data_IF_503839822033
#
_entry.id   IF_503839822033
#
_cell.length_a   1.000
_cell.length_b   1.000
_cell.length_c   1.000
_cell.angle_alpha   90.00
_cell.angle_beta   90.00
_cell.angle_gamma   90.00
#
_symmetry.space_group_name_H-M   'P 1'
#
loop_
_entity.id
_entity.type
_entity.pdbx_description
1 polymer ?
#
# COMPACT_ATOMS: atom_id res chain seq x y z
N UNK A 1 30.77 17.38 -8.51
CA UNK A 1 29.41 17.29 -8.82
C UNK A 1 29.68 15.67 -10.02
N UNK A 2 30.61 15.66 -10.21
CA UNK A 2 30.70 14.08 -11.32
C UNK A 2 31.22 12.84 -10.77
N UNK A 3 31.38 12.45 -9.36
CA UNK A 3 30.90 10.92 -8.78
C UNK A 3 29.80 10.79 -8.11
N UNK A 4 29.19 11.73 -8.02
CA UNK A 4 27.52 11.44 -7.56
C UNK A 4 26.82 11.21 -8.56
N UNK A 5 27.12 11.61 -9.53
CA UNK A 5 26.17 11.60 -10.93
C UNK A 5 26.67 10.43 -11.87
N UNK A 6 27.87 9.95 -11.13
CA UNK A 6 28.18 8.46 -11.66
C UNK A 6 27.68 7.08 -11.26
N UNK A 7 27.76 7.10 -9.97
CA UNK A 7 27.02 6.60 -8.51
C UNK A 7 25.72 6.50 -9.33
N UNK A 8 24.89 7.42 -9.50
CA UNK A 8 23.71 7.63 -9.75
C UNK A 8 23.47 6.62 -11.31
N UNK A 9 24.26 7.15 -11.98
CA UNK A 9 24.13 6.41 -13.40
C UNK A 9 24.51 4.85 -13.58
N UNK A 10 25.00 4.75 -12.16
CA UNK A 10 25.35 2.86 -12.04
C UNK A 10 24.40 1.93 -11.35
N UNK A 11 23.92 2.85 -9.96
CA UNK A 11 22.81 2.18 -9.53
C UNK A 11 21.55 2.07 -10.06
N UNK A 12 21.54 2.79 -11.36
CA UNK A 12 20.02 2.75 -11.97
C UNK A 12 20.16 1.81 -13.12
N UNK A 13 20.91 1.55 -13.46
CA UNK A 13 21.35 0.48 -15.03
C UNK A 13 21.26 -1.07 -14.33
N UNK A 14 22.60 -1.71 -14.50
CA UNK A 14 22.91 -2.77 -13.78
C UNK A 14 22.45 -3.65 -12.54
N UNK A 15 22.74 -2.34 -11.51
CA UNK A 15 22.52 -2.84 -10.64
C UNK A 15 20.58 -3.12 -10.29
N UNK A 16 20.14 -2.03 -10.77
CA UNK A 16 18.70 -2.00 -10.95
C UNK A 16 18.09 -3.37 -11.73
N UNK A 17 18.66 -3.75 -12.48
CA UNK A 17 18.31 -4.58 -13.41
C UNK A 17 18.61 -5.87 -12.95
N UNK A 18 19.40 -6.04 -11.80
CA UNK A 18 19.53 -7.09 -11.04
C UNK A 18 19.21 -7.25 -10.39
N UNK A 19 18.30 -6.95 -9.25
CA UNK A 19 17.53 -6.71 -8.56
C UNK A 19 16.15 -6.94 -8.78
N UNK A 20 15.61 -5.96 -9.82
CA UNK A 20 14.60 -6.40 -10.49
C UNK A 20 14.46 -7.95 -10.70
N UNK A 21 15.22 -8.54 -11.35
CA UNK A 21 15.51 -10.19 -12.01
C UNK A 21 15.77 -10.60 -10.80
N UNK A 22 16.26 -10.54 -9.34
CA UNK A 22 16.47 -11.41 -8.60
C UNK A 22 15.05 -10.94 -7.17
N UNK A 23 14.33 -9.75 -7.22
CA UNK A 23 12.78 -10.31 -6.74
C UNK A 23 11.90 -10.66 -7.38
N UNK A 24 11.95 -10.56 -8.52
CA UNK A 24 10.92 -11.09 -9.83
C UNK A 24 11.42 -12.92 -9.67
N UNK A 25 12.04 -13.02 -9.41
CA UNK A 25 12.60 -14.47 -9.50
C UNK A 25 12.12 -15.03 -7.98
N UNK A 26 12.17 -14.65 -6.70
CA UNK A 26 11.93 -14.68 -5.36
C UNK A 26 10.16 -14.67 -5.82
N UNK A 27 9.56 -13.78 -6.65
CA UNK A 27 8.12 -13.98 -6.91
C UNK A 27 7.58 -15.01 -7.48
N UNK A 28 8.23 -15.22 -8.39
CA UNK A 28 8.24 -16.28 -8.99
C UNK A 28 8.64 -17.64 -8.40
N UNK A 29 9.19 -18.29 -7.82
CA UNK A 29 9.65 -19.13 -6.96
C UNK A 29 8.35 -19.30 -5.70
N UNK A 30 7.94 -17.73 -5.02
CA UNK A 30 7.11 -17.78 -3.62
C UNK A 30 5.37 -18.25 -4.90
N UNK A 31 5.03 -17.65 -5.86
CA UNK A 31 3.78 -17.54 -6.47
C UNK A 31 4.35 -18.90 -7.33
N UNK A 32 4.82 -19.63 -7.63
CA UNK A 32 5.19 -20.80 -8.77
C UNK A 32 3.99 -20.83 -9.25
N UNK A 33 2.92 -21.84 -8.30
CA UNK A 33 1.97 -22.40 -9.06
C UNK A 33 0.58 -21.45 -9.30
N UNK A 34 0.31 -19.93 -9.13
CA UNK A 34 -0.05 -19.34 -9.96
C UNK A 34 0.09 -18.44 -10.78
N UNK A 35 1.33 -18.62 -11.17
CA UNK A 35 2.28 -18.03 -13.09
C UNK A 35 1.88 -19.23 -13.85
N UNK A 36 2.75 -19.95 -13.22
CA UNK A 36 2.95 -21.02 -14.13
C UNK A 36 2.15 -22.57 -14.52
N UNK A 37 1.39 -22.20 -12.54
CA UNK A 37 0.22 -23.66 -12.79
C UNK A 37 -1.20 -23.44 -12.93
N UNK A 38 -1.98 -24.44 -12.35
CA UNK A 38 -3.39 -24.25 -12.21
C UNK A 38 -4.28 -23.46 -11.18
N UNK A 39 -3.14 -22.88 -10.11
CA UNK A 39 -3.86 -21.93 -8.73
C UNK A 39 -4.02 -20.90 -9.13
N UNK A 40 -5.03 -20.00 -8.67
CA UNK A 40 -5.41 -18.69 -8.62
C UNK A 40 -5.99 -17.74 -7.45
N UNK A 41 -5.94 -16.67 -7.39
CA UNK A 41 -5.92 -15.72 -5.86
C UNK A 41 -7.58 -15.31 -6.65
N UNK A 42 -7.99 -15.39 -7.84
CA UNK A 42 -9.21 -15.24 -8.64
C UNK A 42 -10.74 -15.68 -7.39
N UNK A 43 -11.13 -15.31 -6.85
CA UNK A 43 -12.11 -15.80 -6.16
C UNK A 43 -13.25 -16.04 -6.56
N UNK A 44 -14.01 -15.86 -8.01
CA UNK A 44 -14.71 -15.90 -8.94
C UNK A 44 -14.72 -17.42 -9.59
N UNK A 45 -13.82 -17.63 -9.56
CA UNK A 45 -13.24 -18.89 -9.88
C UNK A 45 -13.54 -19.89 -9.17
N UNK A 46 -13.36 -19.87 -7.76
CA UNK A 46 -14.48 -21.03 -7.31
C UNK A 46 -14.77 -20.62 -6.20
N UNK A 47 -14.68 -19.83 -5.44
CA UNK A 47 -14.95 -19.68 -4.05
C UNK A 47 -16.16 -18.48 -3.53
N UNK A 48 -16.69 -18.04 -4.59
CA UNK A 48 -17.76 -16.90 -4.75
C UNK A 48 -18.45 -16.75 -6.12
N UNK A 49 -19.38 -17.04 -6.15
CA UNK A 49 -20.43 -16.78 -7.02
C UNK A 49 -19.94 -15.90 -7.97
N UNK A 50 -20.41 -15.92 -9.44
CA UNK A 50 -19.74 -14.91 -10.22
C UNK A 50 -20.44 -14.68 -11.62
N UNK A 51 -19.93 -13.75 -12.07
CA UNK A 51 -20.73 -13.33 -13.78
C UNK A 51 -19.43 -13.45 -14.58
N UNK A 52 -18.51 -14.19 -14.06
CA UNK A 52 -17.34 -14.51 -15.50
C UNK A 52 -17.49 -15.90 -15.76
N UNK A 53 -17.60 -15.96 -16.97
CA UNK A 53 -17.39 -17.40 -17.63
C UNK A 53 -16.27 -18.53 -17.04
N UNK A 54 -15.65 -18.03 -16.20
CA UNK A 54 -14.02 -18.54 -15.69
C UNK A 54 -14.88 -19.33 -14.18
N UNK A 55 -14.50 -21.06 -14.64
CA UNK A 55 -14.94 -21.26 -13.54
C UNK A 55 -13.58 -22.28 -12.78
N UNK A 56 -13.20 -23.03 -12.09
CA UNK A 56 -12.37 -23.48 -12.11
C UNK A 56 -13.05 -25.10 -12.32
N UNK A 57 -11.52 -25.32 -12.97
CA UNK A 57 -11.31 -27.02 -13.81
C UNK A 57 -11.89 -27.88 -13.21
N UNK A 58 -12.23 -27.63 -11.72
CA UNK A 58 -13.01 -29.22 -10.85
C UNK A 58 -14.39 -29.33 -11.03
N UNK A 59 -15.30 -28.30 -11.55
CA UNK A 59 -16.71 -28.06 -11.91
C UNK A 59 -17.48 -28.66 -10.92
N UNK A 60 -16.83 -28.30 -9.47
CA UNK A 60 -17.71 -28.25 -8.19
C UNK A 60 -17.44 -27.23 -7.50
N UNK A 61 -18.53 -26.33 -6.97
CA UNK A 61 -17.86 -25.71 -5.77
C UNK A 61 -17.14 -26.60 -4.37
N UNK A 62 -16.42 -26.12 -4.08
CA UNK A 62 -15.30 -26.62 -2.88
C UNK A 62 -15.46 -25.93 -1.78
N UNK A 63 -16.18 -25.31 -0.46
CA UNK A 63 -15.47 -24.59 0.29
C UNK A 63 -14.50 -24.52 0.76
N UNK A 64 -13.23 -24.06 0.50
CA UNK A 64 -11.85 -24.49 0.86
C UNK A 64 -11.98 -24.50 2.59
N UNK A 65 -11.17 -25.20 3.09
CA UNK A 65 -11.44 -25.91 4.66
C UNK A 65 -11.05 -24.75 5.02
N UNK A 66 -9.70 -24.01 4.52
CA UNK A 66 -9.14 -22.83 5.26
C UNK A 66 -9.15 -21.67 4.18
N UNK A 67 -9.30 -19.96 4.70
CA UNK A 67 -9.73 -19.30 3.92
C UNK A 67 -7.93 -18.88 3.35
N UNK A 68 -8.06 -18.63 2.21
CA UNK A 68 -7.23 -17.98 1.33
C UNK A 68 -6.52 -16.72 2.01
N UNK A 69 -7.46 -15.28 1.96
CA UNK A 69 -7.24 -14.59 2.55
C UNK A 69 -8.32 -14.16 4.08
N UNK A 70 -7.47 -12.84 4.41
CA UNK A 70 -8.46 -12.73 5.71
C UNK A 70 -10.10 -12.36 5.53
N UNK A 71 -10.48 -11.90 4.44
CA UNK A 71 -11.95 -11.27 3.82
C UNK A 71 -11.74 -12.16 2.55
N UNK A 72 -12.27 -13.36 2.19
CA UNK A 72 -12.50 -13.38 0.80
C UNK A 72 -14.27 -12.95 -0.17
N UNK A 73 -14.88 -12.24 0.84
CA UNK A 73 -16.11 -11.69 0.62
C UNK A 73 -15.66 -10.97 -0.30
N UNK A 74 -14.81 -9.56 0.21
CA UNK A 74 -14.85 -8.06 -0.22
C UNK A 74 -14.47 -8.62 -2.09
N UNK A 75 -13.05 -9.16 -2.06
CA UNK A 75 -12.65 -9.29 -3.70
C UNK A 75 -13.73 -10.14 -4.40
N UNK A 76 -14.38 -11.79 -4.15
CA UNK A 76 -15.45 -11.83 -4.50
C UNK A 76 -17.16 -11.21 -5.26
N UNK A 77 -17.32 -10.34 -4.20
CA UNK A 77 -18.99 -10.35 -4.34
C UNK A 77 -18.71 -8.64 -4.71
N UNK A 78 -17.79 -7.87 -4.74
CA UNK A 78 -17.04 -5.99 -4.74
C UNK A 78 -16.62 -6.04 -6.04
N UNK A 79 -14.83 -6.13 -5.46
CA UNK A 79 -14.18 -5.65 -6.61
C UNK A 79 -14.00 -6.56 -7.90
N UNK A 80 -13.92 -8.11 -7.76
CA UNK A 80 -14.24 -8.54 -9.10
C UNK A 80 -15.37 -8.26 -10.07
N UNK A 81 -16.49 -8.53 -10.06
CA UNK A 81 -17.49 -7.68 -10.46
C UNK A 81 -17.27 -6.48 -11.14
N UNK A 82 -16.70 -5.66 -10.72
CA UNK A 82 -16.66 -4.31 -10.67
C UNK A 82 -15.27 -4.39 -12.20
N UNK A 83 -14.12 -5.12 -11.54
CA UNK A 83 -13.20 -5.32 -12.54
C UNK A 83 -14.34 -5.74 -14.21
N UNK A 84 -14.94 -6.90 -14.25
CA UNK A 84 -15.78 -7.24 -15.02
C UNK A 84 -16.37 -6.15 -15.78
N UNK A 85 -17.16 -5.36 -15.12
CA UNK A 85 -18.05 -4.18 -15.52
C UNK A 85 -17.08 -3.09 -16.36
N UNK A 86 -15.95 -2.71 -15.48
CA UNK A 86 -14.67 -1.85 -16.50
C UNK A 86 -14.47 -2.09 -17.38
N UNK A 87 -14.35 -3.56 -17.78
CA UNK A 87 -14.05 -4.01 -18.70
C UNK A 87 -14.94 -4.04 -20.15
N UNK A 88 -15.98 -4.31 -19.50
CA UNK A 88 -17.12 -3.98 -20.60
C UNK A 88 -17.52 -2.63 -20.84
N UNK A 89 -17.10 -1.61 -19.67
CA UNK A 89 -17.51 -0.26 -20.37
C UNK A 89 -16.30 0.13 -21.09
N UNK A 90 -15.35 -0.23 -20.94
CA UNK A 90 -13.77 0.36 -21.81
C UNK A 90 -14.17 -0.17 -23.23
N UNK A 91 -14.35 -1.57 -23.35
CA UNK A 91 -14.02 -2.40 -24.65
C UNK A 91 -15.60 -2.13 -25.35
N UNK A 92 -16.80 -2.92 -24.46
CA UNK A 92 -17.61 -3.00 -25.59
C UNK A 92 -18.81 -1.57 -25.73
N UNK A 93 -18.54 -0.85 -24.74
CA UNK A 93 -19.74 0.44 -24.43
C UNK A 93 -18.83 1.51 -24.58
N UNK A 94 -17.49 1.57 -24.63
CA UNK A 94 -16.75 2.72 -25.18
C UNK A 94 -17.16 3.78 -24.15
N UNK A 95 -17.43 4.06 -22.87
CA UNK A 95 -17.73 4.92 -22.55
C UNK A 95 -16.50 4.26 -21.34
N UNK A 96 -16.64 6.03 -19.93
CA UNK A 96 -15.83 5.79 -19.25
C UNK A 96 -16.17 5.33 -17.69
N UNK A 97 -15.56 4.41 -17.08
CA UNK A 97 -16.35 3.71 -16.15
C UNK A 97 -16.98 4.20 -15.03
N UNK A 98 -18.02 5.28 -14.87
CA UNK A 98 -18.30 5.96 -13.77
C UNK A 98 -19.29 5.62 -13.35
N UNK A 99 -20.31 4.80 -13.67
CA UNK A 99 -21.93 4.11 -13.37
C UNK A 99 -22.14 2.63 -13.42
N UNK A 100 -22.34 2.13 -12.07
CA UNK A 100 -22.90 1.03 -11.91
C UNK A 100 -24.03 0.89 -11.99
N UNK A 101 -24.84 0.22 -13.00
CA UNK A 101 -26.89 -0.03 -13.26
C UNK A 101 -26.49 -1.67 -12.26
N UNK A 102 -26.10 -1.93 -11.93
CA UNK A 102 -26.43 -3.88 -11.29
C UNK A 102 -26.10 -3.63 -9.62
N UNK A 103 -26.24 -2.40 -10.01
CA UNK A 103 -25.53 -2.48 -7.72
C UNK A 103 -26.56 -1.52 -7.50
N UNK A 104 -27.55 -1.57 -5.98
CA UNK A 104 -28.42 -0.79 -5.36
C UNK A 104 -29.26 -0.04 -6.47
N UNK A 105 -29.59 -0.34 -7.31
CA UNK A 105 -30.42 0.64 -8.62
C UNK A 105 -29.55 1.54 -9.02
N UNK A 106 -28.24 1.34 -9.11
CA UNK A 106 -27.08 2.22 -9.43
C UNK A 106 -26.76 3.06 -8.71
N UNK A 107 -25.23 2.94 -9.08
CA UNK A 107 -24.34 3.97 -7.97
C UNK A 107 -23.34 4.30 -8.59
N UNK A 108 -22.17 5.27 -8.16
CA UNK A 108 -21.45 5.90 -8.80
C UNK A 108 -19.92 5.11 -9.13
N UNK A 109 -19.41 4.54 -10.01
CA UNK A 109 -18.17 3.15 -9.91
C UNK A 109 -17.02 3.97 -9.64
N UNK A 110 -17.02 4.86 -10.72
CA UNK A 110 -15.73 6.09 -10.19
C UNK A 110 -15.54 6.40 -9.13
N UNK A 111 -16.67 7.15 -8.85
CA UNK A 111 -16.63 8.11 -7.50
C UNK A 111 -16.75 7.40 -6.29
N UNK A 112 -16.84 5.79 -6.04
CA UNK A 112 -16.90 5.19 -5.15
C UNK A 112 -15.04 5.08 -4.64
N UNK A 113 -14.37 5.33 -5.29
CA UNK A 113 -12.88 5.24 -5.67
C UNK A 113 -12.42 3.22 -5.53
N UNK A 114 -13.29 2.98 -4.15
CA UNK A 114 -12.74 1.04 -4.12
C UNK A 114 -12.48 0.67 -5.55
N UNK A 115 -13.20 0.85 -6.41
CA UNK A 115 -13.44 0.35 -7.80
C UNK A 115 -12.23 0.78 -8.53
N UNK A 116 -11.50 1.63 -8.52
CA UNK A 116 -10.12 1.88 -9.20
C UNK A 116 -10.43 1.78 -10.98
N UNK A 117 -11.04 2.13 -11.34
CA UNK A 117 -11.26 2.02 -13.16
C UNK A 117 -10.00 2.87 -13.64
N UNK A 118 -9.34 4.03 -13.13
CA UNK A 118 -8.42 4.40 -13.25
C UNK A 118 -6.73 4.41 -12.85
N UNK A 119 -6.85 3.29 -11.98
CA UNK A 119 -5.78 3.09 -11.85
C UNK A 119 -4.93 1.92 -12.90
N UNK A 120 -3.80 2.25 -13.09
CA UNK A 120 -3.40 1.70 -14.25
C UNK A 120 -3.39 0.09 -14.36
N UNK A 121 -2.97 -0.40 -12.90
CA UNK A 121 -2.87 -2.23 -13.06
C UNK A 121 -4.28 -2.88 -13.23
N UNK A 122 -4.75 -1.90 -12.73
CA UNK A 122 -6.67 -1.87 -12.53
C UNK A 122 -7.01 -2.20 -13.66
N UNK A 123 -7.14 -0.87 -14.90
CA UNK A 123 -7.43 -1.03 -15.86
C UNK A 123 -6.69 -1.86 -16.88
N UNK A 124 -5.72 -1.92 -16.59
CA UNK A 124 -4.83 -3.09 -17.66
C UNK A 124 -5.56 -4.47 -17.27
N UNK A 125 -5.78 -5.01 -15.80
CA UNK A 125 -6.74 -6.17 -16.08
C UNK A 125 -8.00 -6.35 -16.31
N UNK A 126 -8.61 -5.29 -16.39
CA UNK A 126 -10.05 -5.40 -16.65
C UNK A 126 -10.25 -5.17 -17.56
N UNK A 127 -9.77 -4.86 -19.07
CA UNK A 127 -9.06 -5.19 -20.38
C UNK A 127 -8.96 -6.50 -20.82
N UNK A 128 -8.45 -7.55 -19.88
CA UNK A 128 -8.52 -8.84 -19.90
C UNK A 128 -8.49 -9.38 -19.25
N UNK A 129 -9.42 -9.71 -18.64
CA UNK A 129 -9.83 -10.16 -16.54
C UNK A 129 -9.43 -11.71 -17.23
N UNK A 130 -8.85 -12.36 -16.47
CA UNK A 130 -9.05 -13.82 -16.49
C UNK A 130 -8.43 -14.51 -15.12
N UNK A 131 -8.03 -15.68 -14.80
CA UNK A 131 -7.76 -16.22 -13.48
C UNK A 131 -5.69 -15.97 -13.47
N UNK A 132 -5.39 -15.99 -14.86
CA UNK A 132 -3.86 -15.78 -14.98
C UNK A 132 -3.69 -13.95 -15.10
N UNK A 133 -4.50 -12.85 -15.71
CA UNK A 133 -4.00 -12.07 -15.72
C UNK A 133 -4.46 -11.47 -14.13
N UNK A 134 -5.35 -11.77 -13.49
CA UNK A 134 -5.33 -11.35 -11.91
C UNK A 134 -4.43 -12.11 -11.00
N UNK A 135 -3.60 -13.23 -11.15
CA UNK A 135 -2.60 -13.48 -10.59
C UNK A 135 -1.48 -12.32 -10.88
N UNK A 136 -0.97 -12.04 -12.38
CA UNK A 136 -0.22 -11.41 -12.90
C UNK A 136 -0.19 -9.99 -12.06
N UNK A 137 -1.59 -9.28 -11.89
CA UNK A 137 -2.19 -8.17 -11.57
C UNK A 137 -1.58 -7.69 -9.80
N UNK A 138 -1.80 -9.06 -9.18
CA UNK A 138 -1.64 -9.05 -7.54
C UNK A 138 -0.04 -9.08 -7.88
N UNK A 139 1.15 -9.77 -8.28
CA UNK A 139 1.84 -10.03 -8.93
C UNK A 139 2.77 -8.94 -9.16
N UNK A 140 2.43 -7.88 -9.87
CA UNK A 140 2.96 -6.75 -10.36
C UNK A 140 2.80 -5.68 -9.00
N UNK A 141 1.78 -5.47 -8.40
CA UNK A 141 1.62 -5.14 -6.84
C UNK A 141 2.70 -5.27 -5.82
N UNK A 142 2.99 -6.25 -5.97
CA UNK A 142 4.10 -6.82 -4.58
C UNK A 142 5.10 -6.27 -5.35
N UNK A 143 5.67 -6.66 -6.62
CA UNK A 143 7.08 -6.56 -7.23
C UNK A 143 7.52 -4.86 -7.25
N UNK A 144 6.24 -4.18 -7.54
CA UNK A 144 6.18 -2.44 -7.26
C UNK A 144 6.59 -2.30 -5.65
N UNK A 145 6.21 -2.91 -4.58
CA UNK A 145 6.38 -2.27 -3.53
C UNK A 145 8.03 -2.57 -2.93
N UNK A 146 8.39 -3.79 -3.46
CA UNK A 146 9.47 -4.59 -3.23
C UNK A 146 10.73 -3.73 -4.07
N UNK A 147 10.74 -3.52 -5.45
CA UNK A 147 11.52 -2.53 -6.37
C UNK A 147 11.45 -1.46 -5.96
N UNK A 148 10.66 -1.00 -5.91
CA UNK A 148 10.50 0.52 -5.31
C UNK A 148 11.22 0.57 -3.94
N UNK A 149 10.87 -0.07 -2.86
CA UNK A 149 11.89 0.05 -1.62
C UNK A 149 13.32 -0.27 -1.97
N UNK A 150 13.78 -1.50 -2.46
CA UNK A 150 15.26 -1.38 -2.80
C UNK A 150 15.70 -0.37 -3.40
N UNK A 151 14.82 0.35 -4.67
CA UNK A 151 15.58 1.73 -5.22
C UNK A 151 15.65 2.84 -4.35
N UNK A 152 14.70 3.30 -2.97
CA UNK A 152 14.56 4.02 -1.78
C UNK A 152 15.62 3.63 -0.61
N UNK A 153 16.27 2.58 -0.78
CA UNK A 153 17.32 2.05 0.33
C UNK A 153 18.80 1.83 -0.33
N UNK A 154 18.95 1.86 -1.65
CA UNK A 154 20.21 2.38 -2.58
C UNK A 154 20.92 3.80 -2.02
N UNK A 155 20.21 4.63 -1.70
CA UNK A 155 20.63 6.14 -1.45
C UNK A 155 21.19 6.20 -0.11
N UNK A 156 20.87 5.17 0.89
CA UNK A 156 21.63 4.66 2.21
C UNK A 156 22.23 3.81 2.42
N UNK A 157 22.09 2.57 1.69
CA UNK A 157 22.71 1.00 2.26
C UNK A 157 23.36 0.69 1.06
N UNK A 158 24.07 -0.19 1.15
CA UNK A 158 25.14 -1.05 -0.35
C UNK A 158 23.55 -2.42 -1.02
N UNK A 159 24.01 -2.92 -2.09
CA UNK A 159 23.39 -3.54 -2.84
C UNK A 159 22.28 -4.89 -1.96
N UNK A 160 23.22 -5.08 -1.12
CA UNK A 160 22.34 -6.77 -0.59
C UNK A 160 21.53 -6.08 0.38
N UNK A 161 21.77 -5.28 1.84
CA UNK A 161 21.12 -4.90 2.54
C UNK A 161 19.43 -4.21 2.10
N UNK A 162 19.70 -3.46 0.57
CA UNK A 162 18.91 -2.96 0.28
C UNK A 162 17.95 -4.07 -0.67
N UNK A 163 18.56 -4.82 -1.61
CA UNK A 163 17.71 -6.25 -1.87
C UNK A 163 16.97 -6.73 -0.72
N UNK A 164 17.65 -6.87 0.36
CA UNK A 164 16.94 -8.00 1.53
C UNK A 164 15.71 -6.74 1.81
N UNK A 165 15.69 -5.11 2.18
CA UNK A 165 14.77 -4.51 2.48
C UNK A 165 13.45 -4.85 1.40
N UNK A 166 14.15 -4.83 0.14
CA UNK A 166 12.95 -4.79 -1.09
C UNK A 166 12.19 -6.52 -1.19
N UNK A 167 13.10 -7.03 -0.85
CA UNK A 167 12.28 -8.69 0.05
C UNK A 167 11.41 -8.93 0.96
N UNK A 168 11.84 -7.89 2.39
CA UNK A 168 10.90 -7.51 3.08
C UNK A 168 9.68 -6.80 2.75
N UNK A 169 9.60 -5.87 2.01
CA UNK A 169 8.64 -5.02 1.98
C UNK A 169 7.76 -5.87 1.02
N UNK A 170 8.05 -6.54 -0.64
CA UNK A 170 7.17 -7.14 -1.12
C UNK A 170 6.61 -8.37 -0.47
N UNK A 171 7.36 -9.13 0.47
CA UNK A 171 6.45 -9.91 1.09
C UNK A 171 5.96 -9.66 2.51
N UNK A 172 5.99 -8.51 2.59
CA UNK A 172 5.65 -7.79 4.08
C UNK A 172 4.18 -8.75 4.19
N UNK A 173 4.18 -9.41 5.88
CA UNK A 173 2.89 -9.97 6.11
C UNK A 173 1.53 -9.29 5.92
N UNK A 174 1.30 -8.06 6.08
CA UNK A 174 -0.07 -6.86 5.60
C UNK A 174 -0.38 -7.41 4.31
N UNK A 175 0.73 -7.48 3.10
CA UNK A 175 0.56 -7.35 1.60
C UNK A 175 0.44 -8.60 1.59
N UNK A 176 0.64 -9.89 2.33
CA UNK A 176 0.82 -11.08 1.92
C UNK A 176 -1.23 -11.55 2.71
N UNK A 177 -1.66 -11.42 3.56
CA UNK A 177 -2.79 -11.51 4.27
C UNK A 177 -3.66 -9.96 3.71
N UNK A 178 -3.41 -9.35 3.04
CA UNK A 178 -4.27 -8.77 2.43
C UNK A 178 -4.30 -8.76 0.76
N UNK A 179 -3.39 -9.80 0.16
CA UNK A 179 -3.00 -10.10 -1.20
C UNK A 179 -3.94 -9.57 -2.08
N UNK A 180 -5.71 -10.20 -1.93
CA UNK A 180 -6.37 -9.78 -2.71
C UNK A 180 -7.30 -8.24 -2.63
N UNK A 181 -6.78 -7.61 -1.70
CA UNK A 181 -8.01 -6.39 -1.07
C UNK A 181 -7.33 -5.13 -2.38
N UNK A 182 -8.14 -4.51 -2.72
CA UNK A 182 -8.53 -3.14 -3.13
C UNK A 182 -7.45 -2.48 -2.84
N UNK A 183 -7.39 -1.78 -1.44
CA UNK A 183 -6.76 -1.17 -1.34
C UNK A 183 -4.97 -1.37 -1.04
N UNK A 184 -4.48 -2.20 -0.78
CA UNK A 184 -3.07 -2.79 -1.10
C UNK A 184 -2.77 -2.45 -2.80
N UNK A 185 -3.73 -1.89 -3.54
CA UNK A 185 -3.04 -0.99 -4.66
C UNK A 185 -2.45 0.55 -4.52
N UNK A 186 -2.91 0.86 -3.33
CA UNK A 186 -2.53 2.57 -3.20
C UNK A 186 -1.34 1.90 -1.61
N UNK A 187 -1.49 0.96 -1.23
CA UNK A 187 -0.36 1.11 0.18
C UNK A 187 0.67 0.07 -0.44
N UNK A 188 0.87 -0.43 -1.45
CA UNK A 188 1.94 -1.12 -2.03
C UNK A 188 2.79 0.44 -2.75
N UNK A 189 2.10 1.59 -2.99
CA UNK A 189 2.82 2.74 -3.58
C UNK A 189 3.90 3.37 -2.53
N UNK A 190 3.57 2.95 -0.86
CA UNK A 190 4.36 3.67 0.01
C UNK A 190 5.69 3.96 -0.26
N UNK A 191 6.60 2.06 -1.22
CA UNK A 191 7.81 2.40 -1.28
C UNK A 191 7.78 3.22 -2.23
N UNK A 192 7.42 3.44 -3.10
CA UNK A 192 7.33 4.50 -4.50
C UNK A 192 7.59 5.93 -4.18
N UNK A 193 6.33 6.19 -2.70
CA UNK A 193 6.42 7.74 -2.68
C UNK A 193 7.74 7.71 -1.64
N UNK A 194 8.20 7.03 -0.86
CA UNK A 194 8.85 7.50 -0.22
C UNK A 194 10.66 7.54 -1.35
N UNK A 195 10.72 6.98 -2.19
CA UNK A 195 11.78 6.75 -3.73
C UNK A 195 11.73 8.21 -3.87
N UNK A 196 10.60 8.61 -4.62
CA UNK A 196 10.41 9.64 -4.92
C UNK A 196 10.39 11.09 -4.76
N UNK A 197 9.94 10.91 -3.18
CA UNK A 197 10.17 12.27 -2.05
C UNK A 197 11.11 12.21 -1.65
N UNK A 198 12.09 11.16 -1.07
CA UNK A 198 13.93 11.39 -1.51
C UNK A 198 14.21 11.70 -2.74
N UNK A 199 14.15 11.26 -3.71
CA UNK A 199 14.39 11.93 -4.90
C UNK A 199 15.10 13.15 -4.65
N UNK A 200 13.75 13.97 -4.61
CA UNK A 200 12.79 15.32 -4.87
C UNK A 200 13.85 15.64 -3.73
N UNK A 201 13.91 15.38 -2.73
CA UNK A 201 14.85 15.94 -1.36
C UNK A 201 16.00 16.58 -2.03
N UNK A 202 16.53 15.20 -2.78
CA UNK A 202 18.39 15.27 -2.90
C UNK A 202 17.95 16.09 -4.72
N UNK A 203 17.52 15.91 -5.05
CA UNK A 203 17.91 16.90 -6.79
C UNK A 203 17.14 18.12 -6.45
N UNK A 204 15.91 18.42 -6.08
CA UNK A 204 14.94 19.94 -6.14
C UNK A 204 14.98 20.31 -7.53
N UNK A 205 14.30 19.40 -8.08
CA UNK A 205 14.46 19.85 -9.58
C UNK A 205 13.06 19.24 -10.29
N UNK A 206 12.64 19.96 -11.26
CA UNK A 206 11.38 19.55 -11.81
C UNK A 206 10.69 17.90 -12.43
N UNK A 207 11.93 17.49 -12.97
CA UNK A 207 11.92 16.01 -13.19
C UNK A 207 11.41 15.31 -12.16
N UNK A 208 12.15 15.81 -10.59
CA UNK A 208 12.11 15.26 -9.03
C UNK A 208 10.48 15.28 -8.81
N UNK A 209 10.12 16.90 -8.93
CA UNK A 209 8.62 16.93 -8.99
C UNK A 209 7.51 16.26 -9.78
N UNK A 210 7.79 16.41 -10.84
CA UNK A 210 6.97 15.30 -12.25
C UNK A 210 6.43 13.96 -11.39
N UNK A 211 7.77 13.16 -10.90
CA UNK A 211 7.82 11.83 -10.92
C UNK A 211 6.97 11.84 -9.10
N UNK A 212 7.42 12.84 -8.13
CA UNK A 212 6.41 12.75 -6.99
C UNK A 212 5.23 12.56 -7.25
N UNK A 213 4.69 13.95 -7.72
CA UNK A 213 3.50 14.42 -9.02
C UNK A 213 2.81 13.02 -9.43
N UNK A 214 3.41 12.68 -9.86
CA UNK A 214 3.14 11.04 -10.79
C UNK A 214 2.42 9.71 -9.79
N UNK A 215 3.44 10.02 -8.68
CA UNK A 215 2.93 9.03 -7.23
C UNK A 215 2.01 9.13 -6.58
N UNK A 216 1.96 11.03 -6.24
CA UNK A 216 1.08 11.24 -5.58
C UNK A 216 -0.53 11.08 -6.34
N UNK A 217 -0.33 11.50 -7.31
CA UNK A 217 -1.46 10.46 -8.33
C UNK A 217 -2.10 9.48 -8.73
N UNK A 218 -0.93 8.42 -8.54
CA UNK A 218 -1.29 6.95 -8.43
C UNK A 218 -1.83 6.61 -7.09
N UNK A 219 -1.18 7.28 -6.17
CA UNK A 219 -1.97 6.85 -4.83
C UNK A 219 -3.67 7.22 -4.69
N UNK A 220 -3.81 8.16 -4.90
CA UNK A 220 -5.40 8.67 -4.98
C UNK A 220 -6.22 8.11 -5.98
N UNK A 221 -5.65 7.68 -7.31
CA UNK A 221 -6.81 6.36 -8.00
C UNK A 221 -6.44 5.13 -7.92
N UNK A 222 -5.63 4.84 -7.12
CA UNK A 222 -5.42 3.90 -6.41
C UNK A 222 -6.97 3.53 -5.14
N UNK A 223 -7.66 4.26 -4.82
CA UNK A 223 -9.06 3.91 -4.94
C UNK A 223 -9.22 4.03 -3.09
N UNK A 224 -8.31 3.62 -2.17
CA UNK A 224 -8.75 4.18 -0.81
C UNK A 224 -8.40 5.10 -0.24
N UNK A 225 -9.46 6.11 -0.32
CA UNK A 225 -9.00 7.15 0.33
C UNK A 225 -8.21 7.26 2.00
N UNK A 226 -8.65 6.37 2.90
CA UNK A 226 -8.21 6.10 4.16
C UNK A 226 -6.70 5.54 4.00
N UNK A 227 -6.47 4.76 3.71
CA UNK A 227 -4.91 4.33 2.90
C UNK A 227 -4.06 5.02 2.44
N UNK A 228 -4.80 6.27 0.95
CA UNK A 228 -4.11 7.23 0.52
C UNK A 228 -3.50 8.45 1.95
N UNK A 229 -4.64 8.90 2.71
CA UNK A 229 -4.32 9.79 4.03
C UNK A 229 -3.34 9.43 5.11
N UNK A 230 -2.95 8.16 4.78
CA UNK A 230 -1.99 7.48 6.47
C UNK A 230 -1.10 7.18 5.66
N UNK A 231 -0.66 6.65 4.24
CA UNK A 231 0.15 6.84 3.64
C UNK A 231 0.98 8.05 3.57
N UNK A 232 0.18 9.27 2.92
CA UNK A 232 0.69 10.30 3.12
C UNK A 232 1.04 11.21 3.89
N UNK A 233 0.52 10.97 4.85
CA UNK A 233 0.85 11.29 6.53
C UNK A 233 2.43 10.70 6.92
N UNK A 234 2.39 9.52 6.58
CA UNK A 234 3.71 8.75 6.76
C UNK A 234 4.88 9.46 5.87
N UNK A 235 4.86 9.52 4.58
CA UNK A 235 5.74 10.39 3.74
C UNK A 235 6.24 11.64 3.59
N UNK A 236 4.60 12.85 4.10
CA UNK A 236 5.04 13.57 4.71
C UNK A 236 5.63 13.99 5.52
N UNK A 237 5.31 13.11 6.66
CA UNK A 237 6.47 13.38 8.36
C UNK A 237 8.00 12.58 8.02
N UNK A 238 7.78 11.71 6.83
CA UNK A 238 9.52 11.25 6.58
C UNK A 238 9.92 12.39 5.86
N UNK A 239 9.67 13.29 5.21
CA UNK A 239 9.91 14.14 4.22
C UNK A 239 10.46 15.72 5.01
N UNK A 240 9.46 15.95 6.05
CA UNK A 240 9.42 17.02 7.07
C UNK A 240 10.87 16.28 8.13
N UNK A 241 10.37 15.47 8.87
CA UNK A 241 11.73 14.61 9.48
C UNK A 241 13.14 15.26 8.96
N UNK A 242 12.90 14.80 7.23
CA UNK A 242 14.40 14.96 6.72
C UNK A 242 14.81 15.89 6.40
N UNK A 243 14.33 17.24 6.26
CA UNK A 243 14.82 18.82 6.17
C UNK A 243 15.25 19.14 7.15
N UNK A 244 13.99 19.23 8.30
CA UNK A 244 14.79 19.19 10.07
C UNK A 244 15.77 18.81 10.12
N UNK A 245 16.15 17.58 9.96
CA UNK A 245 17.21 16.93 10.82
C UNK A 245 18.54 16.36 9.60
N UNK A 246 18.39 16.61 8.65
CA UNK A 246 19.76 17.24 7.72
C UNK A 246 20.22 18.42 7.31
N UNK A 247 21.14 18.27 7.63
CA UNK A 247 22.06 19.74 7.21
C UNK A 247 22.17 19.84 6.26
N UNK A 248 22.66 18.71 4.96
CA UNK A 248 22.63 19.14 3.89
C UNK A 248 21.63 19.57 2.98
N UNK A 249 20.24 19.74 3.70
CA UNK A 249 19.26 19.93 2.88
C UNK A 249 18.85 21.36 2.77
N UNK A 250 19.14 21.70 4.20
CA UNK A 250 18.76 23.39 4.92
C UNK A 250 19.09 24.18 3.64
N UNK A 251 20.29 24.29 3.22
CA UNK A 251 20.32 25.50 1.68
C UNK A 251 19.27 25.41 0.93
N UNK A 252 18.95 24.07 0.33
CA UNK A 252 17.95 24.04 -0.75
C UNK A 252 16.32 24.17 0.21
N UNK A 253 16.51 24.41 1.34
CA UNK A 253 14.41 24.16 1.88
C UNK A 253 13.86 24.73 0.96
N UNK A 254 13.94 26.10 0.96
CA UNK A 254 13.08 26.93 -0.16
C UNK A 254 12.77 26.20 -1.07
N UNK A 255 13.68 25.78 -2.20
CA UNK A 255 13.48 25.25 -3.37
C UNK A 255 12.57 23.53 -3.10
N UNK A 256 12.75 23.09 -2.07
CA UNK A 256 12.76 21.93 -2.05
C UNK A 256 11.24 22.01 -1.35
N UNK A 257 10.56 23.02 -1.08
CA UNK A 257 9.50 23.27 -0.21
C UNK A 257 8.08 23.55 -1.79
N UNK A 258 9.22 24.29 -2.44
CA UNK A 258 8.40 25.24 -3.81
C UNK A 258 7.84 23.49 -4.48
N UNK A 259 9.12 22.68 -4.83
CA UNK A 259 8.82 21.56 -5.42
C UNK A 259 7.61 20.66 -5.21
N UNK A 260 7.80 20.60 -3.87
CA UNK A 260 6.74 19.25 -2.98
C UNK A 260 5.56 20.30 -2.91
N UNK A 261 5.31 21.61 -2.77
CA UNK A 261 4.04 22.07 -2.61
C UNK A 261 3.66 21.76 -4.17
N UNK A 262 4.45 22.35 -5.55
CA UNK A 262 3.97 22.16 -6.43
C UNK A 262 3.71 20.53 -7.24
N UNK A 263 4.59 19.60 -6.47
CA UNK A 263 4.05 18.25 -6.71
C UNK A 263 2.60 18.02 -6.12
N UNK A 264 2.65 18.81 -5.26
CA UNK A 264 1.19 18.44 -3.76
C UNK A 264 -0.18 18.52 -5.10
N UNK A 265 0.04 19.94 -5.03
CA UNK A 265 -0.87 20.71 -5.81
C UNK A 265 -1.36 19.87 -6.83
N UNK A 266 0.13 19.64 -8.15
CA UNK A 266 -0.53 19.03 -9.42
C UNK A 266 -0.65 17.83 -9.39
N UNK A 267 -0.70 16.79 -7.97
CA UNK A 267 -0.62 15.65 -7.68
C UNK A 267 -2.26 15.65 -7.91
N UNK A 268 -2.83 16.36 -6.75
CA UNK A 268 -4.14 16.63 -6.04
C UNK A 268 -4.98 17.04 -7.42
N UNK A 269 -4.67 17.86 -8.61
CA UNK A 269 -5.23 18.69 -9.82
C UNK A 269 -5.57 17.42 -10.69
N UNK A 270 -4.71 16.74 -11.12
CA UNK A 270 -4.33 15.35 -11.61
C UNK A 270 -5.63 13.88 -11.35
N UNK A 271 -5.68 14.63 -9.70
CA UNK A 271 -6.79 13.17 -9.28
C UNK A 271 -7.83 14.25 -9.07
N UNK A 272 -8.71 15.28 -9.30
CA UNK A 272 -9.86 15.51 -8.97
C UNK A 272 -10.62 15.31 -9.96
N UNK A 273 -10.62 14.88 -10.86
CA UNK A 273 -11.61 14.35 -11.64
C UNK A 273 -12.18 12.87 -10.95
N UNK A 274 -11.36 12.31 -9.88
CA UNK A 274 -11.64 11.43 -8.78
C UNK A 274 -12.37 11.96 -7.84
N UNK A 275 -12.02 13.25 -7.32
CA UNK A 275 -11.43 13.32 -5.46
C UNK A 275 -12.54 14.47 -5.05
N UNK A 276 -13.29 15.30 -6.56
CA UNK A 276 -14.44 16.10 -6.29
C UNK A 276 -15.83 14.97 -6.64
N UNK A 277 -15.87 14.04 -7.49
CA UNK A 277 -17.47 13.20 -7.34
C UNK A 277 -17.19 12.24 -6.27
N UNK A 278 -16.19 12.10 -6.09
CA UNK A 278 -15.93 11.35 -4.73
C UNK A 278 -16.64 12.15 -3.53
N UNK A 279 -15.83 13.22 -3.47
CA UNK A 279 -16.75 14.01 -2.13
C UNK A 279 -17.89 14.29 -2.17
N UNK A 280 -18.53 14.84 -3.11
CA UNK A 280 -19.67 14.75 -3.94
C UNK A 280 -20.46 13.18 -3.18
N UNK A 281 -20.31 12.46 -3.26
CA UNK A 281 -20.78 10.86 -3.47
C UNK A 281 -20.72 10.66 -1.41
N UNK A 282 -19.42 11.02 -1.02
CA UNK A 282 -19.12 11.22 0.50
C UNK A 282 -20.63 11.42 1.00
N UNK A 283 -21.23 12.55 0.99
CA UNK A 283 -22.00 13.57 1.69
C UNK A 283 -23.29 13.05 1.05
N UNK A 284 -23.28 12.41 -0.02
CA UNK A 284 -24.89 11.48 -0.26
C UNK A 284 -24.83 10.14 0.33
N UNK A 285 -23.86 9.38 0.32
CA UNK A 285 -24.03 8.30 1.04
C UNK A 285 -24.01 8.02 2.22
N UNK A 286 -24.47 6.85 2.76
CA UNK A 286 -24.43 6.51 3.84
C UNK A 286 -23.08 5.71 3.98
N UNK A 287 -21.91 6.13 4.91
CA UNK A 287 -20.96 5.31 5.61
C UNK A 287 -20.80 5.28 6.60
N UNK A 288 -19.79 4.05 7.29
CA UNK A 288 -20.05 3.76 8.93
C UNK A 288 -19.01 5.10 9.17
N UNK A 289 -17.93 5.90 8.88
CA UNK A 289 -17.13 6.56 9.44
C UNK A 289 -17.56 7.93 10.41
N UNK A 290 -18.89 8.14 9.78
CA UNK A 290 -19.55 9.06 10.51
C UNK A 290 -19.72 8.81 11.64
N UNK A 291 -19.23 9.76 12.78
CA UNK A 291 -20.19 9.25 14.30
C UNK A 291 -21.59 9.67 14.18
N UNK A 292 -22.14 10.22 13.72
CA UNK A 292 -23.66 9.86 13.31
C UNK A 292 -24.31 9.03 12.71
N UNK A 293 -23.93 8.26 12.37
CA UNK A 293 -23.84 7.06 11.65
C UNK A 293 -23.88 5.83 12.75
N UNK A 294 -23.24 5.49 13.87
CA UNK A 294 -22.02 4.67 14.34
C UNK A 294 -22.62 5.28 16.48
N UNK A 295 -24.19 6.19 16.37
CA UNK A 295 -24.32 6.04 17.55
C UNK A 295 -23.60 6.81 18.47
N UNK A 296 -22.84 7.68 17.78
CA UNK A 296 -21.80 8.92 18.39
C UNK A 296 -20.27 8.69 18.63
N UNK A 297 -19.61 7.40 18.10
CA UNK A 297 -18.44 6.56 18.62
C UNK A 297 -17.94 7.25 17.22
N UNK A 298 -16.56 7.61 17.74
CA UNK A 298 -15.68 8.28 16.88
C UNK A 298 -14.38 6.94 16.26
N UNK A 299 -14.75 7.00 15.27
CA UNK A 299 -13.44 5.64 14.35
C UNK A 299 -12.44 6.03 14.72
N UNK A 300 -11.89 7.55 14.73
CA UNK A 300 -10.82 7.56 14.71
C UNK A 300 -9.92 7.61 16.56
N UNK A 301 -10.95 6.97 17.36
CA UNK A 301 -10.71 7.00 18.59
C UNK A 301 -10.98 5.18 18.86
N UNK A 302 -11.10 4.89 18.24
CA UNK A 302 -11.04 3.35 18.23
C UNK A 302 -9.47 2.48 18.78
N UNK A 303 -9.22 1.65 19.49
CA UNK A 303 -8.28 0.87 19.70
C UNK A 303 -8.71 -0.62 20.21
N UNK A 304 -7.71 -1.32 20.32
CA UNK A 304 -7.32 -2.47 20.44
C UNK A 304 -7.20 -2.42 22.28
N UNK A 305 -7.34 -4.15 22.52
CA UNK A 305 -7.34 -3.76 24.35
C UNK A 305 -5.64 -4.58 23.78
N UNK A 306 -4.88 -4.33 24.98
CA UNK A 306 -4.04 -4.72 24.92
C UNK A 306 -3.66 -6.38 25.23
N UNK A 307 -3.71 -7.75 24.61
CA UNK A 307 -3.96 -8.82 25.08
C UNK A 307 -3.16 -9.44 24.57
N UNK A 308 -2.95 -11.07 24.56
CA UNK A 308 -1.66 -11.48 24.38
C UNK A 308 -1.73 -12.13 22.29
N UNK A 309 -2.71 -11.28 21.52
CA UNK A 309 -2.79 -11.51 20.25
C UNK A 309 -1.60 -10.42 19.81
N UNK A 310 -0.80 -9.86 20.46
CA UNK A 310 -0.08 -8.94 20.33
C UNK A 310 1.22 -10.02 19.56
N UNK A 311 1.07 -10.83 20.22
CA UNK A 311 2.22 -12.26 19.42
C UNK A 311 2.04 -12.42 18.39
N UNK A 312 0.56 -12.29 17.50
CA UNK A 312 -0.01 -12.43 16.32
C UNK A 312 1.40 -11.45 15.05
N UNK A 313 1.49 -10.38 15.59
CA UNK A 313 2.85 -9.81 14.87
C UNK A 313 4.04 -10.32 14.31
N UNK A 314 4.27 -11.08 15.02
CA UNK A 314 5.73 -11.97 14.98
C UNK A 314 5.37 -13.61 14.73
N UNK A 315 4.24 -13.72 15.16
CA UNK A 315 3.87 -15.30 14.70
C UNK A 315 2.51 -15.29 14.72
N UNK A 316 1.83 -15.49 13.05
CA UNK A 316 0.46 -15.18 12.83
C UNK A 316 -0.32 -16.19 12.78
N UNK A 317 0.42 -17.40 13.26
CA UNK A 317 -0.40 -18.31 13.54
C UNK A 317 -0.35 -19.11 14.95
N UNK A 318 -0.08 -18.58 15.35
CA UNK A 318 0.34 -18.97 17.21
C UNK A 318 -0.91 -19.75 17.67
N UNK A 319 -1.84 -19.02 17.84
CA UNK A 319 -3.42 -19.15 17.99
C UNK A 319 -4.03 -20.21 16.85
N UNK A 320 -3.66 -20.45 15.88
CA UNK A 320 -4.51 -21.31 14.82
C UNK A 320 -4.70 -20.71 13.86
N UNK A 321 -5.11 -20.76 12.45
CA UNK A 321 -5.57 -20.53 11.74
C UNK A 321 -7.03 -19.75 12.29
N UNK A 322 -7.32 -18.55 11.39
CA UNK A 322 -8.74 -17.73 11.87
C UNK A 322 -9.59 -18.76 11.16
N UNK A 323 -10.93 -19.27 11.93
CA UNK A 323 -12.27 -19.10 11.18
C UNK A 323 -12.49 -18.51 10.78
N UNK A 324 -13.57 -19.09 9.66
CA UNK A 324 -13.84 -18.69 8.11
C UNK A 324 -14.50 -17.42 7.94
N UNK A 325 -14.75 -16.52 9.08
CA UNK A 325 -15.51 -14.95 9.74
C UNK A 325 -14.91 -13.68 10.51
N UNK A 326 -13.81 -14.42 10.85
CA UNK A 326 -12.96 -13.09 12.14
C UNK A 326 -11.92 -12.32 11.31
N UNK A 327 -11.83 -11.06 11.46
CA UNK A 327 -10.76 -9.97 11.60
C UNK A 327 -10.28 -10.21 12.59
N UNK A 328 -10.78 -11.45 14.42
CA UNK A 328 -10.05 -11.35 15.12
C UNK A 328 -9.02 -12.78 14.91
N UNK A 329 -7.75 -12.20 15.81
CA UNK A 329 -6.38 -13.01 16.10
C UNK A 329 -5.59 -13.58 14.94
N UNK A 330 -5.33 -12.76 14.01
CA UNK A 330 -4.35 -12.05 13.12
C UNK A 330 -4.03 -10.74 12.65
N UNK A 331 -2.82 -10.66 13.81
CA UNK A 331 -2.68 -9.20 13.13
C UNK A 331 -1.57 -9.18 11.74
N UNK A 332 -1.26 -7.42 11.48
CA UNK A 332 -0.28 -7.12 10.15
C UNK A 332 0.93 -7.48 10.55
N UNK A 333 1.49 -8.88 10.50
CA UNK A 333 2.48 -9.68 10.51
C UNK A 333 3.68 -9.24 10.40
N UNK A 334 4.81 -8.93 10.87
CA UNK A 334 6.00 -8.14 10.09
C UNK A 334 7.23 -8.86 10.09
N UNK A 335 7.03 -10.12 10.86
CA UNK A 335 8.40 -10.88 10.54
C UNK A 335 9.23 -11.10 12.14
N UNK A 336 9.48 -12.50 12.67
CA UNK A 336 10.55 -12.31 13.74
C UNK A 336 11.78 -11.81 13.13
N UNK A 337 12.28 -11.77 11.54
CA UNK A 337 13.28 -11.58 11.23
C UNK A 337 13.51 -10.46 11.29
N UNK A 338 12.64 -9.60 10.55
CA UNK A 338 12.85 -8.11 10.27
C UNK A 338 12.96 -7.33 11.98
N UNK A 339 11.80 -8.08 12.84
CA UNK A 339 12.02 -7.58 14.27
C UNK A 339 13.13 -7.11 14.56
N UNK A 340 13.89 -8.77 14.34
CA UNK A 340 15.26 -9.15 15.02
C UNK A 340 16.32 -8.03 14.71
N UNK A 341 16.32 -7.79 13.37
CA UNK A 341 16.38 -7.45 12.34
C UNK A 341 16.82 -5.38 12.86
N UNK A 342 15.72 -5.38 12.91
CA UNK A 342 15.19 -4.02 13.47
C UNK A 342 15.99 -3.64 15.18
N UNK A 343 15.72 -4.90 15.51
CA UNK A 343 16.64 -4.69 17.15
C UNK A 343 18.39 -4.66 16.87
N UNK A 344 18.34 -5.57 15.95
CA UNK A 344 19.92 -5.34 15.66
C UNK A 344 19.99 -3.90 15.12
N UNK A 345 19.77 -3.10 14.53
CA UNK A 345 20.23 -1.64 13.94
C UNK A 345 19.85 -0.67 15.04
N UNK A 346 19.22 -0.48 15.83
CA UNK A 346 18.78 -0.07 16.64
C UNK A 346 19.75 -0.38 18.14
N UNK A 347 20.31 -1.26 18.20
CA UNK A 347 21.24 -1.91 19.45
C UNK A 347 23.10 -0.80 18.78
N UNK A 348 22.98 -1.19 17.35
CA UNK A 348 24.14 -0.67 17.02
C UNK A 348 24.43 0.79 16.90
N UNK A 349 23.15 1.34 16.66
CA UNK A 349 23.01 3.03 17.61
C UNK A 349 23.40 3.17 18.57
N UNK A 350 22.66 2.39 19.57
CA UNK A 350 22.88 2.62 21.42
C UNK A 350 24.43 2.23 21.91
N UNK A 351 24.83 1.28 20.60
CA UNK A 351 26.31 0.52 20.92
C UNK A 351 27.29 1.95 19.92
N UNK A 352 27.13 3.03 19.26
CA UNK A 352 27.76 3.61 18.82
C UNK A 352 28.26 3.07 17.69
N UNK A 353 28.01 1.97 17.04
CA UNK A 353 28.61 1.51 15.89
C UNK A 353 28.15 1.82 14.66
N UNK A 354 27.49 2.59 14.05
CA UNK A 354 27.11 3.40 13.21
C UNK A 354 27.45 4.77 13.07
N UNK A 355 28.47 5.06 11.76
CA UNK A 355 28.80 6.66 11.51
C UNK A 355 27.97 7.50 10.91
N UNK A 356 27.16 6.84 10.20
CA UNK A 356 26.43 7.14 8.97
C UNK A 356 25.00 7.83 9.65
N UNK A 357 25.45 9.09 9.53
CA UNK A 357 24.00 9.94 9.97
C UNK A 357 22.69 9.72 9.15
N UNK A 358 22.98 9.28 8.06
CA UNK A 358 21.46 9.28 7.38
C UNK A 358 20.89 8.01 7.49
N UNK A 359 22.05 7.06 7.62
CA UNK A 359 20.94 5.65 8.18
C UNK A 359 20.78 5.99 9.52
N UNK A 360 21.48 6.64 10.06
CA UNK A 360 21.21 6.45 11.72
C UNK A 360 19.51 7.25 11.80
N UNK A 361 19.32 8.18 10.78
CA UNK A 361 18.38 9.01 10.86
C UNK A 361 17.02 8.39 10.44
N UNK A 362 17.48 7.48 9.46
CA UNK A 362 16.28 6.11 8.83
C UNK A 362 16.15 5.86 10.00
N UNK A 363 16.99 4.83 10.76
CA UNK A 363 16.54 3.90 11.95
C UNK A 363 15.76 4.34 12.58
N UNK A 364 16.48 5.54 13.50
CA UNK A 364 15.22 6.37 13.98
C UNK A 364 14.25 6.76 14.08
N UNK A 365 14.07 7.49 12.75
CA UNK A 365 12.90 7.37 12.08
C UNK A 365 11.90 6.49 11.82
N UNK A 366 12.46 5.58 11.76
CA UNK A 366 11.40 3.95 11.36
C UNK A 366 10.80 3.34 13.14
N UNK A 367 11.83 3.43 13.90
CA UNK A 367 11.42 2.80 15.11
C UNK A 367 10.60 3.93 15.61
N UNK A 368 10.64 5.36 16.04
CA UNK A 368 9.64 5.83 16.40
C UNK A 368 8.71 5.61 15.83
N UNK A 369 8.28 5.45 14.34
CA UNK A 369 6.88 5.60 13.86
C UNK A 369 6.63 4.22 14.00
N UNK A 370 7.04 3.19 14.38
CA UNK A 370 6.37 1.66 14.73
C UNK A 370 5.95 2.11 16.15
N UNK A 371 6.71 2.46 16.96
CA UNK A 371 6.19 2.85 18.85
C UNK A 371 5.18 4.10 18.56
N UNK A 372 4.67 4.67 17.87
CA UNK A 372 3.51 5.52 17.84
C UNK A 372 2.59 4.83 17.02
N UNK A 373 2.83 4.19 15.87
CA UNK A 373 1.73 2.67 15.55
C UNK A 373 1.18 2.46 16.55
N UNK A 374 1.80 1.66 16.81
CA UNK A 374 1.91 0.63 18.03
C UNK A 374 1.21 1.40 19.46
N UNK A 375 1.31 2.63 20.17
CA UNK A 375 0.89 3.23 20.84
C UNK A 375 -0.43 3.86 20.45
N UNK A 376 -0.41 3.96 19.03
CA UNK A 376 -2.14 4.51 18.66
C UNK A 376 -3.37 3.09 18.75
N UNK A 377 -2.90 2.12 18.27
CA UNK A 377 -3.27 0.79 18.07
C UNK A 377 -3.51 0.20 19.68
N UNK A 378 -3.22 0.56 20.27
CA UNK A 378 -3.60 -0.20 21.56
C UNK A 378 -3.94 1.16 22.96
N UNK A 379 -4.47 2.46 21.96
CA UNK A 379 -4.93 3.41 22.66
C UNK A 379 -4.39 4.60 23.71
N UNK A 380 -3.06 4.51 23.97
CA UNK A 380 -2.12 5.36 24.71
C UNK A 380 -2.52 6.64 24.65
N UNK A 381 -3.23 7.11 25.83
CA UNK A 381 -4.38 8.35 26.03
C UNK A 381 -3.90 9.51 25.04
N UNK A 382 -2.51 9.69 25.38
CA UNK A 382 -1.84 11.25 24.80
C UNK A 382 -1.89 10.85 23.09
N UNK A 383 -1.49 9.48 22.49
CA UNK A 383 -1.41 9.55 20.83
C UNK A 383 -2.54 8.82 20.31
N UNK A 384 -3.52 8.33 21.09
CA UNK A 384 -5.08 8.16 20.61
C UNK A 384 -5.85 9.50 20.43
N UNK A 385 -5.28 10.46 21.31
CA UNK A 385 -6.49 11.73 21.09
C UNK A 385 -6.15 11.99 19.80
N UNK A 386 -4.84 11.81 18.91
CA UNK A 386 -4.69 12.22 17.97
C UNK A 386 -6.20 11.65 16.92
N UNK A 387 -6.53 11.02 17.13
CA UNK A 387 -7.80 10.10 16.66
C UNK A 387 -9.24 10.90 16.72
N UNK A 388 -9.17 12.07 17.41
CA UNK A 388 -10.50 13.02 17.77
C UNK A 388 -9.96 14.62 16.85
N UNK A 389 -9.12 14.68 15.99
CA UNK A 389 -8.65 15.90 14.88
C UNK A 389 -9.44 15.59 14.08
N UNK A 390 -9.75 16.51 12.67
CA UNK A 390 -10.28 16.91 11.90
C UNK A 390 -9.35 16.35 11.06
N UNK A 391 -10.37 14.98 9.73
CA UNK A 391 -10.14 14.37 8.82
C UNK A 391 -9.86 12.64 10.33
N UNK A 392 -9.05 12.89 11.07
CA UNK A 392 -8.62 11.73 11.66
C UNK A 392 -9.84 10.70 12.46
N UNK A 393 -11.06 12.23 12.82
CA UNK A 393 -12.22 11.63 13.21
C UNK A 393 -12.41 10.41 12.29
N UNK A 394 -12.47 10.11 11.00
CA UNK A 394 -13.36 9.20 10.26
C UNK A 394 -12.78 7.68 9.98
N UNK A 395 -11.41 8.11 10.19
CA UNK A 395 -10.25 6.43 9.64
C UNK A 395 -10.55 5.60 11.55
N UNK A 396 -10.64 4.51 10.79
CA UNK A 396 -9.84 3.11 11.64
C UNK A 396 -8.68 2.76 12.21
N UNK A 397 -7.96 3.02 13.02
CA UNK A 397 -6.94 2.85 13.51
C UNK A 397 -6.97 1.36 13.79
N UNK A 398 -8.04 0.70 14.28
CA UNK A 398 -8.73 -1.25 14.64
C UNK A 398 -8.19 -1.81 13.32
#
# INVERSE_FOLDING_TARGET
>A
MTRLLRLLRHIWSIDACRAALLLFFILDIAFFPCIWGNKTFLASARDAASIMPYGAWEGQHRTPRFPKTLDEGVPGYLTEPWFKLIGKQYLAEKNPPLWNPYQDFGTPLAANMESQPFYPLTALLSLHLTPRTYNWYILLRLFLAGFCMYLFLRFFVSFVPALAGGVASMLAGYYILFITMQQTSVEVMLPAALLTGEWLLRKANYVSAVLFAAVLFLVMVGGMPESAFILLLFVYGYLIARCVFDAELRPKWLRIVTHLAISTVTGLLLSAILLLPFYEYLHLSFNLHQPGNIAGAVPGLGYENLDSSVIGYVFPLLFGPTPNDAFSGIHNYFGIVALFLAAVSVTAIARGRTKDAQLNFLTIFSGLSIVVVLLKRYGFTPVNAIGDLPLFRFISFT
#
